data_IF_085984259410
#
_entry.id   IF_085984259410
#
_cell.length_a   1.000
_cell.length_b   1.000
_cell.length_c   1.000
_cell.angle_alpha   90.00
_cell.angle_beta   90.00
_cell.angle_gamma   90.00
#
_symmetry.space_group_name_H-M   'P 1'
#
loop_
_entity.id
_entity.type
_entity.pdbx_description
1 polymer ?
#
# COMPACT_ATOMS: atom_id res chain seq x y z
N UNK A 1 -16.30 20.69 31.31
CA UNK A 1 -17.05 20.34 30.74
C UNK A 1 -16.96 20.28 29.30
N UNK A 2 -17.06 19.08 28.79
CA UNK A 2 -16.93 18.49 27.50
C UNK A 2 -16.03 19.23 26.47
N UNK A 3 -14.59 18.93 26.10
CA UNK A 3 -13.86 18.96 25.02
C UNK A 3 -15.03 18.08 23.90
N UNK A 4 -15.95 18.88 22.85
CA UNK A 4 -16.66 18.18 22.07
C UNK A 4 -15.67 17.56 20.91
N UNK A 5 -15.85 15.89 21.44
CA UNK A 5 -15.93 15.24 20.04
C UNK A 5 -16.17 15.76 18.60
N UNK A 6 -16.05 16.26 17.93
CA UNK A 6 -16.91 16.42 16.69
C UNK A 6 -15.75 16.64 15.42
N UNK A 7 -14.77 15.94 15.43
CA UNK A 7 -13.92 15.57 13.89
C UNK A 7 -13.98 14.20 13.33
N UNK A 8 -15.09 13.74 13.92
CA UNK A 8 -15.47 12.10 13.04
C UNK A 8 -16.45 12.03 11.89
N UNK A 9 -17.22 12.44 11.73
CA UNK A 9 -18.33 12.74 10.47
C UNK A 9 -17.56 13.62 9.55
N UNK A 10 -17.49 13.05 8.57
CA UNK A 10 -17.29 13.64 7.15
C UNK A 10 -18.31 15.22 6.70
N UNK A 11 -17.92 16.25 6.56
CA UNK A 11 -18.58 17.66 6.85
C UNK A 11 -19.04 17.39 5.25
N UNK A 12 -20.24 18.08 5.40
CA UNK A 12 -21.52 18.56 4.31
C UNK A 12 -20.46 19.34 3.11
N UNK A 13 -19.69 19.96 3.33
CA UNK A 13 -18.28 20.51 2.17
C UNK A 13 -18.26 19.34 1.45
N UNK A 14 -17.36 18.99 2.02
CA UNK A 14 -16.37 17.66 1.67
C UNK A 14 -17.38 16.33 0.83
N UNK A 15 -18.59 16.36 1.38
CA UNK A 15 -19.73 15.53 0.65
C UNK A 15 -20.17 16.22 -0.88
N UNK A 16 -20.13 17.39 -1.00
CA UNK A 16 -20.26 18.33 -2.27
C UNK A 16 -19.23 18.43 -3.08
N UNK A 17 -18.41 18.47 -2.24
CA UNK A 17 -16.74 18.19 -3.23
C UNK A 17 -16.86 17.17 -4.17
N UNK A 18 -17.39 15.51 -3.25
CA UNK A 18 -17.45 14.22 -4.05
C UNK A 18 -18.31 14.04 -4.75
N UNK A 19 -19.60 14.66 -4.76
CA UNK A 19 -20.62 14.41 -5.48
C UNK A 19 -20.46 15.46 -6.69
N UNK A 20 -20.01 16.35 -6.82
CA UNK A 20 -19.17 17.00 -8.40
C UNK A 20 -18.46 16.22 -8.81
N UNK A 21 -17.44 15.90 -8.25
CA UNK A 21 -16.08 15.45 -8.81
C UNK A 21 -16.83 13.85 -9.55
N UNK A 22 -17.80 13.26 -8.96
CA UNK A 22 -17.91 12.32 -9.62
C UNK A 22 -18.81 12.35 -10.52
N UNK A 23 -19.72 13.87 -10.54
CA UNK A 23 -20.61 14.16 -11.87
C UNK A 23 -19.37 14.55 -12.73
N UNK A 24 -18.42 15.05 -12.30
CA UNK A 24 -17.39 15.38 -13.75
C UNK A 24 -16.70 14.47 -14.12
N UNK A 25 -16.51 13.34 -13.82
CA UNK A 25 -15.16 12.28 -14.00
C UNK A 25 -15.83 10.77 -14.87
N UNK A 26 -17.39 10.47 -14.22
CA UNK A 26 -18.61 9.83 -14.61
C UNK A 26 -19.13 10.12 -15.47
N UNK A 27 -19.75 10.75 -15.90
CA UNK A 27 -20.66 11.69 -16.96
C UNK A 27 -20.42 11.15 -17.96
N UNK A 28 -19.43 10.67 -18.59
CA UNK A 28 -18.68 10.54 -20.10
C UNK A 28 -19.24 8.88 -20.13
N UNK A 29 -19.79 8.03 -19.06
CA UNK A 29 -20.27 6.54 -18.89
C UNK A 29 -21.66 7.14 -18.98
N UNK A 30 -22.12 8.21 -18.39
CA UNK A 30 -23.96 8.51 -18.62
C UNK A 30 -24.47 9.06 -20.56
N UNK A 31 -23.63 9.97 -21.00
CA UNK A 31 -23.86 10.95 -21.76
C UNK A 31 -23.04 11.04 -22.64
N UNK A 32 -23.04 10.03 -23.77
CA UNK A 32 -22.11 10.81 -25.36
C UNK A 32 -22.62 11.24 -26.49
N UNK A 33 -21.87 12.39 -27.27
CA UNK A 33 -22.88 13.04 -28.53
C UNK A 33 -23.83 13.17 -27.84
N UNK A 34 -24.26 14.02 -26.32
CA UNK A 34 -25.95 14.33 -26.40
C UNK A 34 -26.79 13.12 -26.53
N UNK A 35 -26.47 11.95 -26.33
CA UNK A 35 -27.28 10.69 -26.04
C UNK A 35 -27.56 10.00 -24.80
N UNK A 36 -28.08 9.71 -24.16
CA UNK A 36 -27.75 8.71 -23.00
C UNK A 36 -27.34 7.32 -23.43
N UNK A 37 -26.42 7.11 -23.11
CA UNK A 37 -25.46 5.91 -23.38
C UNK A 37 -25.89 4.57 -21.83
N UNK A 38 -26.51 5.03 -21.10
CA UNK A 38 -26.56 4.51 -19.72
C UNK A 38 -27.65 5.31 -18.67
N UNK A 39 -29.00 4.84 -18.88
CA UNK A 39 -30.17 5.00 -17.93
C UNK A 39 -29.82 5.21 -16.72
N UNK A 40 -28.86 4.16 -16.18
CA UNK A 40 -28.83 3.92 -14.73
C UNK A 40 -27.62 5.42 -14.13
N UNK A 41 -26.37 5.11 -14.57
CA UNK A 41 -25.56 6.12 -14.35
C UNK A 41 -26.01 7.89 -14.97
N UNK A 42 -27.09 7.64 -15.96
CA UNK A 42 -27.76 9.13 -16.11
C UNK A 42 -28.60 9.46 -14.78
N UNK A 43 -29.30 8.54 -14.46
CA UNK A 43 -30.40 8.72 -12.99
C UNK A 43 -29.57 9.25 -12.57
N UNK A 44 -28.28 8.50 -11.97
CA UNK A 44 -27.08 8.70 -11.13
C UNK A 44 -26.77 10.36 -10.91
N UNK A 45 -26.43 10.60 -12.01
CA UNK A 45 -26.13 12.20 -12.59
C UNK A 45 -27.11 13.32 -11.97
N UNK A 46 -28.53 12.83 -12.19
CA UNK A 46 -29.42 13.51 -12.06
C UNK A 46 -29.51 14.03 -10.28
N UNK A 47 -29.53 13.00 -9.55
CA UNK A 47 -29.99 12.52 -8.21
C UNK A 47 -28.79 13.34 -7.10
N UNK A 48 -27.23 12.71 -7.74
CA UNK A 48 -26.03 13.74 -7.14
C UNK A 48 -26.09 15.29 -7.10
N UNK A 49 -26.46 15.91 -8.77
CA UNK A 49 -26.87 17.09 -9.26
C UNK A 49 -28.20 17.67 -7.70
N UNK A 50 -29.42 16.80 -8.00
CA UNK A 50 -30.33 17.37 -6.60
C UNK A 50 -29.48 17.46 -5.51
N UNK A 51 -28.70 16.38 -4.99
CA UNK A 51 -28.39 15.94 -3.52
C UNK A 51 -27.21 17.26 -3.15
N UNK A 52 -26.48 17.37 -4.45
CA UNK A 52 -25.47 18.54 -4.41
C UNK A 52 -26.15 20.31 -4.10
N UNK A 53 -27.25 20.29 -4.77
CA UNK A 53 -27.94 21.26 -4.18
C UNK A 53 -28.77 21.66 -3.04
N UNK A 54 -29.26 20.04 -2.35
CA UNK A 54 -29.94 20.27 -1.34
C UNK A 54 -29.02 20.73 -0.50
N UNK A 55 -28.18 19.99 -0.46
CA UNK A 55 -26.60 20.18 0.81
C UNK A 55 -25.98 21.36 0.70
N UNK A 56 -26.24 22.24 -0.88
CA UNK A 56 -25.42 23.35 -0.53
C UNK A 56 -26.11 24.53 0.04
N UNK A 57 -27.92 24.51 0.52
CA UNK A 57 -28.62 25.01 0.88
C UNK A 57 -28.75 25.31 2.16
N UNK A 58 -28.34 24.61 2.97
CA UNK A 58 -27.52 24.30 4.36
C UNK A 58 -26.21 24.78 4.96
N UNK A 59 -25.68 24.67 3.23
CA UNK A 59 -23.99 26.17 3.99
C UNK A 59 -23.99 27.08 3.91
N UNK A 60 -23.61 27.29 5.04
CA UNK A 60 -22.78 29.18 5.52
C UNK A 60 -21.47 29.43 4.58
N UNK A 61 -21.94 30.39 3.82
CA UNK A 61 -20.88 31.15 3.00
C UNK A 61 -21.30 32.60 3.35
N UNK A 62 -20.20 33.64 2.89
CA UNK A 62 -20.83 34.97 2.94
C UNK A 62 -21.77 35.07 0.94
N UNK A 63 -22.27 36.13 1.90
CA UNK A 63 -23.35 36.14 0.30
C UNK A 63 -23.30 36.47 -0.84
N UNK A 64 -21.36 36.93 -0.92
CA UNK A 64 -21.16 36.69 -2.75
C UNK A 64 -20.58 35.47 -2.95
N UNK A 65 -19.90 34.65 -2.28
CA UNK A 65 -19.16 33.59 -2.63
C UNK A 65 -20.48 32.31 -3.01
N UNK A 66 -21.46 32.67 -1.96
CA UNK A 66 -22.50 31.87 -2.06
C UNK A 66 -23.54 31.88 -3.48
N UNK A 67 -23.93 33.38 -3.73
CA UNK A 67 -24.36 33.31 -4.83
C UNK A 67 -23.95 32.75 -6.06
N UNK A 68 -22.53 33.02 -6.26
CA UNK A 68 -21.71 32.68 -7.30
C UNK A 68 -21.58 31.22 -7.45
N UNK A 69 -21.31 30.09 -6.17
CA UNK A 69 -21.38 28.62 -6.47
C UNK A 69 -22.72 28.40 -6.85
N UNK A 70 -23.78 29.03 -5.90
CA UNK A 70 -25.23 28.32 -6.46
C UNK A 70 -25.38 28.65 -7.78
N UNK A 71 -24.96 29.39 -8.66
CA UNK A 71 -25.27 29.79 -9.87
C UNK A 71 -24.71 28.96 -10.50
N UNK A 72 -23.42 28.11 -10.34
CA UNK A 72 -23.02 27.22 -11.17
C UNK A 72 -23.18 25.60 -11.00
N UNK A 73 -23.76 25.88 -9.42
CA UNK A 73 -24.47 24.13 -9.42
C UNK A 73 -25.85 24.16 -9.97
N UNK A 74 -26.33 25.38 -10.49
CA UNK A 74 -27.95 25.15 -10.65
C UNK A 74 -27.44 25.20 -12.48
N UNK A 75 -26.08 25.99 -12.96
CA UNK A 75 -25.89 25.91 -14.22
C UNK A 75 -25.24 24.14 -14.76
N UNK A 76 -24.89 23.40 -13.99
CA UNK A 76 -24.30 21.87 -13.64
C UNK A 76 -25.42 21.25 -13.86
N UNK A 77 -26.41 21.36 -13.04
CA UNK A 77 -27.75 20.90 -12.90
C UNK A 77 -28.41 20.52 -14.34
N UNK A 78 -28.84 21.97 -14.75
CA UNK A 78 -29.70 22.27 -16.14
C UNK A 78 -28.55 21.26 -17.21
N UNK A 79 -27.12 21.35 -16.98
CA UNK A 79 -26.56 20.50 -18.39
C UNK A 79 -26.45 19.10 -18.31
N UNK A 80 -26.49 18.73 -17.49
CA UNK A 80 -26.85 17.04 -17.27
C UNK A 80 -28.27 17.12 -17.75
N UNK A 81 -29.56 18.05 -17.14
CA UNK A 81 -30.57 17.71 -17.79
C UNK A 81 -30.79 17.57 -19.03
N UNK A 82 -29.93 19.05 -19.72
CA UNK A 82 -30.01 19.34 -21.05
C UNK A 82 -29.16 18.32 -22.42
N UNK A 83 -28.83 17.81 -21.73
CA UNK A 83 -27.21 16.50 -22.00
C UNK A 83 -26.51 17.07 -22.53
N UNK A 84 -25.52 18.02 -21.95
CA UNK A 84 -24.43 19.28 -23.10
C UNK A 84 -23.22 17.94 -22.92
N UNK A 85 -22.44 18.68 -23.62
CA UNK A 85 -21.00 17.79 -23.68
C UNK A 85 -20.38 17.17 -22.44
N UNK A 86 -19.72 16.69 -22.72
CA UNK A 86 -18.62 16.27 -21.48
C UNK A 86 -17.62 16.84 -21.17
N UNK A 87 -16.83 17.28 -21.66
CA UNK A 87 -16.12 18.49 -21.62
C UNK A 87 -16.83 19.66 -20.83
N UNK A 88 -17.79 20.08 -21.22
CA UNK A 88 -18.56 21.61 -20.60
C UNK A 88 -18.96 20.87 -18.70
N UNK A 89 -19.81 19.83 -18.90
CA UNK A 89 -19.88 19.11 -17.23
C UNK A 89 -18.90 19.21 -16.86
N UNK A 90 -17.59 18.53 -17.07
CA UNK A 90 -16.31 18.11 -16.12
C UNK A 90 -15.68 19.83 -16.08
N UNK A 91 -15.79 20.83 -17.21
CA UNK A 91 -15.37 22.31 -16.71
C UNK A 91 -16.08 22.96 -15.36
N UNK A 92 -17.29 22.56 -15.71
CA UNK A 92 -18.30 23.39 -14.72
C UNK A 92 -18.33 22.83 -13.35
N UNK A 93 -18.33 21.19 -13.06
CA UNK A 93 -18.19 20.51 -11.92
C UNK A 93 -16.22 20.86 -11.56
N UNK A 94 -15.27 21.47 -12.45
CA UNK A 94 -14.08 21.35 -12.14
C UNK A 94 -14.39 22.95 -11.13
N UNK A 95 -14.77 23.77 -11.51
CA UNK A 95 -15.09 25.10 -11.28
C UNK A 95 -15.74 25.18 -9.77
N UNK A 96 -16.56 24.49 -9.99
CA UNK A 96 -17.26 24.50 -8.31
C UNK A 96 -16.72 24.01 -7.35
N UNK A 97 -15.75 22.56 -7.36
CA UNK A 97 -15.04 22.09 -6.32
C UNK A 97 -13.57 22.77 -6.25
N UNK A 98 -13.08 23.92 -6.70
CA UNK A 98 -12.38 24.32 -7.23
C UNK A 98 -12.66 25.52 -5.47
N UNK A 99 -13.90 26.40 -6.61
CA UNK A 99 -14.74 27.60 -5.35
C UNK A 99 -15.04 27.02 -4.20
N UNK A 100 -15.52 25.63 -3.65
CA UNK A 100 -15.78 24.30 -2.75
C UNK A 100 -14.28 24.31 -1.72
N UNK A 101 -13.30 24.31 -2.45
CA UNK A 101 -12.03 23.80 -1.64
C UNK A 101 -11.53 25.05 -1.15
N UNK A 102 -11.54 26.49 -1.81
CA UNK A 102 -11.19 27.68 -1.35
C UNK A 102 -12.08 28.38 0.06
N UNK A 103 -13.56 28.63 -0.25
CA UNK A 103 -14.30 28.96 0.26
C UNK A 103 -14.22 28.03 1.92
N UNK A 104 -14.31 27.12 2.00
CA UNK A 104 -14.10 26.13 3.02
C UNK A 104 -12.90 25.82 3.59
N UNK A 105 -11.97 26.00 3.25
CA UNK A 105 -10.15 25.47 3.38
C UNK A 105 -10.41 23.89 3.48
N UNK A 106 -10.81 23.17 2.24
CA UNK A 106 -11.08 21.71 2.77
C UNK A 106 -9.63 21.28 2.48
N UNK A 107 -9.14 20.50 3.20
CA UNK A 107 -7.50 19.51 2.43
C UNK A 107 -8.25 18.67 2.31
N UNK A 108 -8.13 18.83 0.49
CA UNK A 108 -8.43 18.16 -0.30
C UNK A 108 -7.44 16.74 -1.05
N UNK A 109 -6.10 16.44 -0.07
CA UNK A 109 -4.94 16.20 -0.28
C UNK A 109 -4.28 15.52 1.14
N UNK A 110 -3.07 14.44 0.98
CA UNK A 110 -2.91 14.67 2.60
C UNK A 110 -1.99 15.00 3.00
N UNK A 111 -1.96 15.14 4.46
CA UNK A 111 -1.32 16.18 5.28
C UNK A 111 -0.08 15.56 5.31
N UNK A 112 0.90 13.94 5.05
CA UNK A 112 1.46 13.49 5.47
C UNK A 112 1.74 12.24 3.94
N UNK A 113 2.95 12.34 3.44
CA UNK A 113 3.36 11.29 2.26
C UNK A 113 2.62 10.07 3.17
N UNK A 114 1.52 9.79 1.74
CA UNK A 114 0.93 8.05 1.97
C UNK A 114 1.98 6.90 1.76
N UNK A 115 1.29 5.82 2.26
CA UNK A 115 1.99 5.02 2.40
C UNK A 115 1.64 3.55 1.59
N UNK A 116 2.20 3.02 1.08
CA UNK A 116 1.44 2.16 -0.47
C UNK A 116 1.13 0.71 0.85
N UNK A 117 2.23 0.28 1.82
CA UNK A 117 2.47 -1.05 2.78
C UNK A 117 1.12 -0.92 4.01
N UNK A 118 1.04 0.70 4.20
CA UNK A 118 -0.04 0.42 5.44
C UNK A 118 -1.38 0.47 4.40
N UNK A 119 -1.56 1.30 3.43
CA UNK A 119 -2.40 0.71 2.68
C UNK A 119 -2.94 -0.77 1.95
N UNK A 120 -2.14 -1.35 1.47
CA UNK A 120 -2.21 -2.77 1.40
C UNK A 120 -2.85 -3.61 2.35
N UNK A 121 -2.39 -2.95 3.72
CA UNK A 121 -2.76 -4.20 5.01
C UNK A 121 -4.22 -3.78 5.20
N UNK A 122 -4.83 -2.37 4.79
CA UNK A 122 -5.87 -1.37 5.48
C UNK A 122 -7.28 -2.16 4.51
N UNK A 123 -6.10 -2.03 2.75
CA UNK A 123 -7.25 -2.54 1.83
C UNK A 123 -7.47 -4.22 1.58
N UNK A 124 -6.32 -5.11 2.00
CA UNK A 124 -6.57 -6.43 2.36
C UNK A 124 -7.70 -6.85 3.13
N UNK A 125 -7.63 -6.10 4.45
CA UNK A 125 -8.49 -6.56 5.48
C UNK A 125 -10.10 -5.92 5.28
N UNK A 126 -10.49 -4.57 4.51
CA UNK A 126 -11.35 -4.31 4.68
C UNK A 126 -11.97 -3.90 3.11
N UNK A 127 -11.34 -4.54 2.41
CA UNK A 127 -12.14 -3.64 0.88
C UNK A 127 -11.43 -5.20 -0.11
N UNK A 128 -10.44 -6.03 0.12
CA UNK A 128 -10.44 -6.94 -0.59
C UNK A 128 -11.65 -8.32 -0.84
N UNK A 129 -12.27 -8.36 0.10
CA UNK A 129 -13.38 -9.21 0.57
C UNK A 129 -14.81 -8.82 -0.82
N UNK A 130 -14.74 -7.63 -1.02
CA UNK A 130 -15.59 -7.28 -1.98
C UNK A 130 -14.95 -7.38 -3.36
N UNK A 131 -13.81 -6.38 -3.08
CA UNK A 131 -13.20 -5.77 -4.67
C UNK A 131 -12.00 -6.87 -5.43
N UNK A 132 -11.85 -7.64 -4.37
CA UNK A 132 -10.50 -8.46 -4.87
C UNK A 132 -9.27 -8.44 -4.45
N UNK A 133 -8.11 -8.97 -3.74
CA UNK A 133 -6.34 -8.41 -3.69
C UNK A 133 -6.19 -7.69 -4.92
N UNK A 134 -6.69 -8.60 -6.23
CA UNK A 134 -6.04 -7.10 -7.20
C UNK A 134 -7.34 -6.33 -7.57
N UNK A 135 -7.82 -5.94 -7.08
CA UNK A 135 -8.87 -5.18 -7.01
C UNK A 135 -10.04 -5.19 -8.43
N UNK A 136 -10.00 -6.44 -9.06
CA UNK A 136 -10.99 -6.91 -10.51
C UNK A 136 -12.51 -7.03 -9.61
N UNK A 137 -13.07 -6.62 -8.71
CA UNK A 137 -14.61 -7.12 -8.22
C UNK A 137 -14.99 -8.47 -8.08
N UNK A 138 -13.65 -9.17 -7.92
CA UNK A 138 -13.75 -10.88 -7.58
C UNK A 138 -13.75 -11.11 -6.06
N UNK A 139 -14.06 -10.16 -5.45
CA UNK A 139 -13.89 -10.92 -3.93
C UNK A 139 -14.69 -12.05 -3.70
N UNK A 140 -14.51 -12.40 -2.41
CA UNK A 140 -15.79 -13.37 -1.94
C UNK A 140 -16.91 -13.39 -1.73
N UNK A 141 -16.98 -11.81 -1.27
CA UNK A 141 -18.66 -11.38 -1.32
C UNK A 141 -19.11 -10.36 -2.24
N UNK A 142 -18.47 -10.36 -3.34
CA UNK A 142 -18.97 -10.11 -4.51
C UNK A 142 -20.22 -10.30 -5.09
N UNK A 143 -20.37 -11.89 -5.06
CA UNK A 143 -21.51 -12.42 -5.86
C UNK A 143 -22.93 -12.04 -5.08
N UNK A 144 -23.65 -11.63 -5.78
CA UNK A 144 -25.18 -11.54 -5.17
C UNK A 144 -25.19 -10.06 -4.64
N UNK A 145 -24.21 -9.17 -4.92
CA UNK A 145 -24.35 -7.67 -4.48
C UNK A 145 -24.73 -7.25 -5.69
N UNK A 146 -26.03 -6.34 -6.16
CA UNK A 146 -26.62 -5.35 -6.97
C UNK A 146 -26.53 -3.84 -6.81
N UNK A 147 -25.96 -2.93 -7.19
CA UNK A 147 -24.85 -3.45 -8.45
C UNK A 147 -23.33 -4.39 -8.05
N UNK A 148 -22.75 -4.90 -8.83
CA UNK A 148 -21.60 -5.78 -8.27
C UNK A 148 -20.56 -4.65 -8.05
N UNK A 149 -19.85 -5.25 -7.83
CA UNK A 149 -18.18 -4.27 -7.23
C UNK A 149 -17.68 -3.34 -8.16
N UNK A 150 -17.35 -2.24 -7.96
CA UNK A 150 -16.50 -1.90 -9.43
C UNK A 150 -15.33 -2.46 -9.36
N UNK A 151 -14.79 -2.92 -10.30
CA UNK A 151 -13.71 -3.27 -11.28
C UNK A 151 -12.53 -2.20 -11.24
N UNK A 152 -11.65 -2.40 -10.08
CA UNK A 152 -10.90 -1.05 -9.64
C UNK A 152 -9.90 -0.85 -10.63
N UNK A 153 -9.34 -1.86 -11.85
CA UNK A 153 -8.62 -1.92 -12.81
C UNK A 153 -9.04 -1.89 -14.13
N UNK A 154 -10.33 -1.59 -14.13
CA UNK A 154 -11.19 -1.40 -15.57
C UNK A 154 -10.30 0.11 -16.50
N UNK A 155 -9.97 -0.42 -17.39
CA UNK A 155 -9.18 0.45 -18.06
C UNK A 155 -10.01 2.24 -18.33
N UNK A 156 -11.25 2.26 -18.69
CA UNK A 156 -12.31 3.15 -18.36
C UNK A 156 -12.22 3.48 -17.07
N UNK A 157 -12.72 2.75 -16.25
CA UNK A 157 -13.13 3.67 -14.67
C UNK A 157 -11.57 4.21 -14.24
N UNK A 158 -10.79 3.47 -14.15
CA UNK A 158 -9.33 3.72 -13.72
C UNK A 158 -8.62 5.09 -14.53
N UNK A 159 -9.25 5.59 -15.91
CA UNK A 159 -8.86 6.66 -16.47
C UNK A 159 -9.52 7.91 -15.74
N UNK A 160 -10.20 7.71 -14.90
CA UNK A 160 -10.93 8.74 -14.29
C UNK A 160 -10.49 8.63 -12.77
N UNK A 161 -10.23 8.03 -12.46
CA UNK A 161 -10.16 7.78 -10.90
C UNK A 161 -8.65 8.80 -10.80
N UNK A 162 -8.68 9.15 -9.34
CA UNK A 162 -8.07 9.82 -8.14
C UNK A 162 -7.67 9.18 -6.93
N UNK A 163 -7.03 9.66 -5.69
CA UNK A 163 -6.73 9.09 -4.92
C UNK A 163 -7.94 9.96 -3.67
N UNK A 164 -8.16 11.40 -4.20
CA UNK A 164 -8.88 11.98 -3.44
C UNK A 164 -10.40 11.29 -3.74
N UNK A 165 -10.94 11.13 -4.62
CA UNK A 165 -12.26 10.58 -5.34
C UNK A 165 -12.23 8.57 -4.24
N UNK A 166 -11.38 8.33 -4.45
CA UNK A 166 -11.67 7.02 -3.44
C UNK A 166 -11.12 7.42 -2.08
N UNK A 167 -10.59 7.92 -1.16
CA UNK A 167 -10.60 8.59 0.39
C UNK A 167 -12.00 9.21 0.24
N UNK A 168 -12.81 9.68 -0.91
CA UNK A 168 -14.12 10.40 -0.36
C UNK A 168 -15.34 8.88 -0.51
N UNK A 169 -14.95 7.99 -1.60
CA UNK A 169 -16.09 6.98 -1.55
C UNK A 169 -15.58 6.23 -0.01
N UNK A 170 -14.73 6.11 -0.04
CA UNK A 170 -14.74 5.95 1.24
C UNK A 170 -15.27 6.19 3.15
N UNK A 171 -15.42 7.88 2.89
CA UNK A 171 -15.62 8.28 3.63
C UNK A 171 -16.90 8.60 4.11
N UNK A 172 -18.01 8.33 3.12
CA UNK A 172 -19.48 8.80 2.74
C UNK A 172 -19.82 7.44 2.35
N UNK A 173 -19.38 6.03 2.05
CA UNK A 173 -19.86 5.42 0.67
C UNK A 173 -20.51 5.55 -0.34
N UNK A 174 -21.14 4.47 -0.71
CA UNK A 174 -22.13 5.03 -2.29
C UNK A 174 -23.42 4.46 -1.45
N UNK A 175 -24.16 5.78 -1.43
CA UNK A 175 -25.97 5.53 -1.27
C UNK A 175 -26.36 4.20 -2.18
N UNK A 176 -27.53 3.57 -1.94
CA UNK A 176 -27.95 2.25 -3.19
C UNK A 176 -27.32 1.53 -2.89
N UNK A 177 -25.95 1.29 -2.65
CA UNK A 177 -25.16 0.23 -2.64
C UNK A 177 -24.51 -0.55 -1.92
N UNK A 178 -23.90 -1.59 -1.89
CA UNK A 178 -23.19 -2.11 -0.82
C UNK A 178 -21.94 -1.87 -0.06
N UNK A 179 -21.70 -0.34 -1.06
CA UNK A 179 -20.22 0.15 -0.63
C UNK A 179 -20.45 0.92 0.76
N UNK A 180 -20.37 0.84 1.94
CA UNK A 180 -20.64 1.35 2.95
C UNK A 180 -19.84 2.76 2.96
N UNK A 181 -19.42 3.32 4.32
CA UNK A 181 -18.98 4.50 4.80
C UNK A 181 -17.75 3.95 5.71
N UNK A 182 -16.36 4.04 5.95
CA UNK A 182 -15.48 3.62 6.76
C UNK A 182 -14.97 4.59 7.81
N UNK A 183 -15.93 5.35 8.85
CA UNK A 183 -15.67 6.03 9.54
C UNK A 183 -14.46 5.45 10.43
N UNK A 184 -14.60 4.04 11.14
CA UNK A 184 -13.12 3.68 12.10
C UNK A 184 -11.78 3.78 11.55
N UNK A 185 -11.99 3.98 9.94
CA UNK A 185 -10.39 4.48 9.33
C UNK A 185 -10.03 5.60 9.26
N UNK A 186 -8.80 6.39 10.06
CA UNK A 186 -8.46 7.57 10.26
C UNK A 186 -8.31 8.60 9.02
N UNK A 187 -8.52 9.71 8.91
CA UNK A 187 -8.69 10.38 7.38
C UNK A 187 -6.71 10.13 6.90
N UNK A 188 -5.34 9.77 7.87
CA UNK A 188 -4.34 9.43 7.18
C UNK A 188 -4.26 8.42 6.37
N UNK A 189 -5.20 7.48 7.52
CA UNK A 189 -5.04 5.86 7.15
C UNK A 189 -5.97 6.06 5.59
N UNK A 190 -7.03 6.42 5.86
CA UNK A 190 -7.74 6.31 3.90
C UNK A 190 -7.01 6.75 2.99
N UNK A 191 -6.02 7.91 3.27
CA UNK A 191 -5.30 8.24 2.22
C UNK A 191 -4.31 7.17 1.72
N UNK A 192 -3.76 6.52 2.74
CA UNK A 192 -2.62 5.59 2.86
C UNK A 192 -3.68 4.04 1.66
N UNK A 193 -4.71 3.78 1.85
CA UNK A 193 -5.51 2.71 1.00
C UNK A 193 -5.96 3.40 -0.36
N UNK A 194 -6.42 4.73 -0.33
CA UNK A 194 -6.52 5.67 -1.93
C UNK A 194 -5.13 5.35 -2.43
N UNK A 195 -4.23 5.67 -2.43
CA UNK A 195 -3.00 5.36 -2.63
C UNK A 195 -2.45 4.35 -3.27
N UNK A 196 -3.04 3.35 -2.33
CA UNK A 196 -2.25 1.89 -2.61
C UNK A 196 -3.56 1.57 -3.64
N UNK A 197 -5.16 1.82 -3.56
CA UNK A 197 -5.69 1.94 -4.71
C UNK A 197 -5.62 1.89 -6.24
N UNK A 198 -4.85 3.10 -5.79
CA UNK A 198 -4.32 3.63 -7.85
C UNK A 198 -3.00 3.26 -7.61
N UNK A 199 -2.29 2.43 -6.82
CA UNK A 199 -1.25 1.51 -7.63
C UNK A 199 -1.22 0.14 -7.62
N UNK A 200 -2.58 -0.48 -7.98
CA UNK A 200 -3.49 -1.85 -7.90
C UNK A 200 -3.58 -1.62 -9.84
N UNK A 201 -4.28 -0.22 -10.07
CA UNK A 201 -4.26 -0.32 -11.87
C UNK A 201 -2.74 0.08 -12.20
N UNK A 202 -1.68 0.36 -11.82
CA UNK A 202 -0.32 0.58 -12.31
C UNK A 202 -0.08 -0.47 -12.49
N UNK A 203 0.70 -0.44 -13.82
CA UNK A 203 1.44 -1.94 -14.26
C UNK A 203 2.60 -1.89 -13.60
N UNK A 204 3.56 -3.12 -13.68
CA UNK A 204 4.86 -3.18 -13.68
C UNK A 204 5.57 -3.43 -14.31
N UNK A 205 5.29 -2.75 -15.19
CA UNK A 205 6.25 -2.37 -16.75
C UNK A 205 6.96 -1.31 -16.90
N UNK A 206 8.49 -1.90 -16.84
CA UNK A 206 8.98 -0.27 -17.03
C UNK A 206 9.25 0.92 -16.29
N UNK A 207 8.84 0.85 -14.94
CA UNK A 207 9.39 1.62 -14.11
C UNK A 207 10.43 2.54 -14.16
N UNK A 208 11.64 2.27 -14.70
CA UNK A 208 12.85 3.42 -14.79
C UNK A 208 11.98 4.22 -16.20
N UNK A 209 11.42 3.27 -17.36
CA UNK A 209 10.98 4.84 -18.56
C UNK A 209 9.85 5.45 -17.98
N UNK A 210 8.91 4.91 -17.11
CA UNK A 210 8.02 5.86 -16.33
C UNK A 210 9.02 7.08 -15.45
N UNK A 211 10.00 6.74 -14.87
CA UNK A 211 10.57 7.69 -14.10
C UNK A 211 11.47 8.49 -15.06
N UNK A 212 11.85 8.27 -16.53
CA UNK A 212 12.81 9.24 -16.89
C UNK A 212 11.86 10.28 -17.43
N UNK A 213 10.40 9.75 -18.05
CA UNK A 213 9.28 11.01 -18.36
C UNK A 213 8.91 11.63 -17.43
N UNK A 214 9.10 11.14 -16.07
CA UNK A 214 8.39 11.83 -15.16
C UNK A 214 9.26 13.23 -14.73
N UNK A 215 10.81 12.57 -15.03
CA UNK A 215 11.43 13.61 -14.43
C UNK A 215 12.06 15.15 -15.76
N UNK A 216 11.04 14.72 -16.89
CA UNK A 216 11.31 16.14 -17.44
C UNK A 216 9.53 16.79 -17.16
N UNK A 217 8.67 15.92 -16.47
CA UNK A 217 7.14 16.62 -15.86
C UNK A 217 7.47 17.75 -14.87
N UNK A 218 6.24 18.85 -14.60
CA UNK A 218 6.61 20.12 -13.78
C UNK A 218 6.57 19.38 -12.19
N UNK A 219 7.42 20.53 -11.76
CA UNK A 219 6.95 20.03 -10.39
C UNK A 219 5.32 19.73 -9.64
N UNK A 220 4.57 20.24 -10.42
CA UNK A 220 2.91 20.64 -10.52
C UNK A 220 2.65 19.06 -10.20
N UNK A 221 2.89 18.62 -11.00
CA UNK A 221 2.69 16.42 -11.41
C UNK A 221 3.67 15.87 -10.59
N UNK A 222 4.40 16.34 -10.18
CA UNK A 222 5.45 15.49 -9.19
C UNK A 222 5.42 15.61 -7.28
N UNK A 223 4.43 17.07 -7.19
CA UNK A 223 3.80 16.87 -6.15
C UNK A 223 2.88 15.74 -5.67
N UNK A 224 2.93 15.29 -4.86
CA UNK A 224 2.29 14.04 -3.89
C UNK A 224 0.42 14.62 -3.77
N UNK A 225 0.45 15.79 -3.42
CA UNK A 225 -0.34 16.86 -3.09
C UNK A 225 -1.56 17.09 -4.08
N UNK A 226 -0.84 17.05 -5.10
CA UNK A 226 -1.34 17.55 -6.41
C UNK A 226 -2.08 16.11 -7.18
N UNK A 227 -1.14 15.21 -7.03
CA UNK A 227 -1.22 13.96 -7.32
C UNK A 227 -2.95 13.34 -6.85
N UNK A 228 -2.90 13.61 -5.58
CA UNK A 228 -3.72 13.20 -4.91
C UNK A 228 -5.11 13.84 -5.11
N UNK A 229 -4.92 15.10 -5.45
CA UNK A 229 -6.63 15.35 -6.76
C UNK A 229 -7.01 15.03 -7.97
N UNK A 230 -5.48 15.00 -8.34
CA UNK A 230 -5.55 14.79 -10.28
C UNK A 230 -6.03 13.35 -10.64
N UNK A 231 -7.49 13.67 -11.33
CA UNK A 231 -7.41 12.08 -12.01
C UNK A 231 -6.58 11.63 -13.22
N UNK A 232 -6.56 10.39 -13.51
CA UNK A 232 -5.63 9.95 -14.54
C UNK A 232 -5.11 10.86 -15.83
N UNK A 233 -6.38 10.68 -15.98
CA UNK A 233 -7.08 11.51 -17.19
C UNK A 233 -6.52 13.11 -16.98
N UNK A 234 -6.73 13.31 -16.35
CA UNK A 234 -6.12 14.73 -15.87
C UNK A 234 -4.92 14.84 -16.19
N UNK A 235 -3.97 14.02 -15.03
CA UNK A 235 -2.61 13.95 -15.60
C UNK A 235 -2.21 13.96 -16.82
N UNK A 236 -2.87 12.87 -17.99
CA UNK A 236 -2.37 13.02 -19.22
C UNK A 236 -2.74 14.38 -19.70
N UNK A 237 -3.98 14.90 -19.81
CA UNK A 237 -3.91 16.23 -20.21
C UNK A 237 -3.13 17.19 -20.22
N UNK A 238 -2.15 17.24 -18.92
CA UNK A 238 -1.11 17.90 -18.29
C UNK A 238 0.34 17.44 -19.15
N UNK A 239 0.52 16.20 -19.77
CA UNK A 239 1.35 15.48 -20.07
C UNK A 239 1.85 16.03 -21.48
N UNK A 240 2.82 16.71 -21.72
CA UNK A 240 3.01 16.57 -23.09
C UNK A 240 2.26 15.80 -24.73
N UNK A 241 2.02 16.03 -25.10
CA UNK A 241 1.13 15.09 -26.12
C UNK A 241 2.62 14.31 -27.11
N UNK A 242 3.86 14.94 -27.00
CA UNK A 242 4.68 14.10 -27.55
C UNK A 242 4.86 12.52 -26.90
N UNK A 243 4.58 12.31 -26.03
CA UNK A 243 4.72 10.92 -25.01
C UNK A 243 3.71 9.64 -26.03
N UNK A 244 4.12 8.68 -26.34
CA UNK A 244 3.56 7.30 -27.11
C UNK A 244 2.48 6.97 -25.71
N UNK A 245 1.20 6.40 -26.31
CA UNK A 245 0.25 5.84 -25.47
C UNK A 245 0.68 5.25 -24.76
N UNK A 246 2.16 3.95 -24.84
CA UNK A 246 2.69 3.24 -23.79
C UNK A 246 3.60 4.13 -22.82
N UNK A 247 4.26 5.41 -23.15
CA UNK A 247 4.64 6.20 -22.44
C UNK A 247 3.86 6.54 -21.19
N UNK A 248 2.64 6.87 -22.09
CA UNK A 248 1.42 7.42 -21.04
C UNK A 248 1.07 6.45 -20.04
N UNK A 249 1.24 5.10 -20.29
CA UNK A 249 0.95 4.15 -19.17
C UNK A 249 1.73 3.81 -18.39
N UNK A 250 3.38 3.94 -18.67
CA UNK A 250 4.40 4.27 -18.16
C UNK A 250 4.63 5.19 -16.65
N UNK A 251 4.41 6.54 -17.33
CA UNK A 251 4.65 7.68 -16.70
C UNK A 251 3.45 7.81 -15.43
N UNK A 252 2.50 7.53 -15.68
CA UNK A 252 0.77 6.92 -14.92
C UNK A 252 1.01 5.89 -13.67
N UNK A 253 1.84 5.29 -14.10
CA UNK A 253 2.17 3.69 -13.20
C UNK A 253 3.34 4.19 -12.36
N UNK A 254 4.06 5.25 -12.51
CA UNK A 254 5.36 5.91 -11.87
C UNK A 254 4.54 6.66 -10.85
N UNK A 255 3.96 7.59 -11.41
CA UNK A 255 3.43 8.97 -10.13
C UNK A 255 2.07 8.02 -9.45
N UNK A 256 1.82 6.89 -9.54
CA UNK A 256 0.62 6.44 -9.13
C UNK A 256 1.18 5.06 -7.91
N UNK A 257 2.15 4.70 -8.24
CA UNK A 257 3.29 3.78 -7.63
C UNK A 257 4.48 3.66 -7.32
N UNK A 258 5.09 4.46 -8.56
CA UNK A 258 6.91 4.70 -8.31
C UNK A 258 7.10 5.70 -7.07
N UNK A 259 5.75 6.81 -7.37
CA UNK A 259 6.46 8.32 -6.39
C UNK A 259 6.20 7.20 -4.97
N UNK A 260 5.33 6.68 -4.29
CA UNK A 260 4.52 6.07 -2.88
C UNK A 260 5.59 5.07 -2.37
N UNK A 261 6.00 4.20 -3.55
CA UNK A 261 6.66 2.74 -3.51
C UNK A 261 7.83 2.99 -2.63
N UNK A 262 7.67 2.30 -1.09
CA UNK A 262 8.82 2.56 -0.16
C UNK A 262 10.34 1.81 -1.10
N UNK A 263 9.98 1.00 -1.95
CA UNK A 263 11.11 -0.08 -2.68
C UNK A 263 11.60 0.89 -3.72
N UNK A 264 11.13 2.07 -4.24
CA UNK A 264 11.80 3.00 -5.16
C UNK A 264 12.38 4.26 -4.62
N UNK A 265 11.81 4.40 -3.10
CA UNK A 265 12.23 5.13 -1.94
C UNK A 265 13.31 4.50 -1.77
N UNK A 266 14.42 4.27 -2.32
CA UNK A 266 16.29 3.33 -2.33
C UNK A 266 15.95 4.02 -0.53
N UNK A 267 17.02 3.18 -0.22
CA UNK A 267 18.14 3.59 1.02
C UNK A 267 18.74 5.00 0.67
N UNK A 268 19.09 5.11 -0.51
CA UNK A 268 19.91 6.13 -1.15
C UNK A 268 18.76 7.45 -1.24
N UNK A 269 17.77 7.52 -1.19
CA UNK A 269 16.36 8.01 -1.19
C UNK A 269 16.08 9.17 0.20
N UNK A 270 15.87 7.95 0.74
CA UNK A 270 15.74 8.50 2.55
C UNK A 270 17.30 9.20 2.88
N UNK A 271 18.17 8.84 2.51
CA UNK A 271 19.84 9.10 2.78
C UNK A 271 19.93 10.57 2.36
N UNK A 272 19.86 10.66 0.73
CA UNK A 272 19.58 11.73 -0.04
C UNK A 272 18.53 13.01 0.26
N UNK A 273 17.47 12.89 0.97
CA UNK A 273 16.27 13.71 1.22
C UNK A 273 17.33 13.96 2.63
N UNK A 274 17.38 12.98 3.75
CA UNK A 274 18.18 13.87 4.56
C UNK A 274 19.38 15.15 4.55
N UNK A 275 20.32 14.29 3.65
CA UNK A 275 21.98 15.10 3.28
C UNK A 275 20.75 16.34 2.88
N UNK A 276 19.98 16.78 1.81
CA UNK A 276 19.57 17.59 1.21
C UNK A 276 19.32 18.79 2.35
N UNK A 277 18.06 18.04 3.33
CA UNK A 277 17.74 18.98 4.29
C UNK A 277 18.43 19.66 5.01
N UNK A 278 19.68 18.70 5.49
CA UNK A 278 21.03 18.99 6.47
C UNK A 278 21.97 20.05 5.87
N UNK A 279 21.79 20.31 4.29
CA UNK A 279 21.94 21.57 3.44
C UNK A 279 21.75 22.37 3.35
N UNK A 280 20.15 22.42 3.38
CA UNK A 280 19.42 23.72 3.46
C UNK A 280 19.27 24.41 4.99
N UNK A 281 19.91 23.66 5.79
CA UNK A 281 19.54 24.12 7.40
C UNK A 281 21.03 24.61 7.51
N UNK A 282 22.06 24.41 7.02
CA UNK A 282 23.54 24.75 7.08
C UNK A 282 22.91 26.32 6.64
N UNK A 283 22.60 26.42 5.22
CA UNK A 283 22.34 27.20 4.30
C UNK A 283 21.52 28.79 5.17
N UNK A 284 20.56 28.49 5.69
CA UNK A 284 19.38 29.21 6.61
C UNK A 284 20.55 29.86 8.05
N UNK A 285 21.34 28.65 8.66
CA UNK A 285 22.26 29.14 9.51
C UNK A 285 23.28 30.43 9.46
N UNK A 286 23.99 30.01 7.84
CA UNK A 286 24.72 31.30 7.21
C UNK A 286 24.07 32.51 7.33
N UNK A 287 22.56 32.54 6.84
CA UNK A 287 21.92 33.40 6.34
C UNK A 287 21.63 34.34 7.66
N UNK A 288 21.80 33.40 9.16
CA UNK A 288 21.22 34.19 10.72
C UNK A 288 19.88 33.70 10.57
N UNK A 289 18.98 32.89 10.13
CA UNK A 289 17.40 32.44 10.10
C UNK A 289 18.27 31.30 11.13
N UNK A 290 17.91 31.18 12.41
CA UNK A 290 18.52 30.63 13.41
C UNK A 290 16.67 29.33 13.63
N UNK A 291 15.96 30.05 13.61
CA UNK A 291 15.02 29.02 13.97
C UNK A 291 14.48 27.91 12.51
N UNK A 292 14.45 28.85 11.34
CA UNK A 292 14.08 27.83 10.01
C UNK A 292 15.49 26.82 9.91
N UNK A 293 16.37 27.26 10.60
CA UNK A 293 18.00 26.35 10.29
C UNK A 293 17.57 25.15 11.45
N UNK A 294 16.81 25.40 12.75
CA UNK A 294 16.53 24.30 13.10
C UNK A 294 15.47 23.48 13.20
N UNK A 295 14.00 24.04 12.67
CA UNK A 295 13.37 23.27 11.82
C UNK A 295 13.50 22.53 10.88
N UNK A 296 14.12 23.18 10.00
CA UNK A 296 15.03 21.88 8.48
C UNK A 296 16.00 21.23 9.05
N UNK A 297 16.69 20.95 10.52
CA UNK A 297 17.46 20.16 10.74
C UNK A 297 16.31 19.28 11.73
N UNK A 298 15.29 19.05 12.33
CA UNK A 298 13.98 18.53 12.66
C UNK A 298 13.16 17.54 11.69
N UNK A 299 13.22 18.40 10.35
CA UNK A 299 12.82 17.71 9.35
C UNK A 299 13.52 16.58 8.90
N UNK A 300 14.79 17.35 8.39
CA UNK A 300 15.47 15.83 8.07
C UNK A 300 16.03 15.21 9.09
N UNK A 301 15.58 14.98 9.95
CA UNK A 301 15.41 13.80 11.08
C UNK A 301 14.40 12.89 10.75
N UNK A 302 12.83 13.69 10.69
CA UNK A 302 11.79 12.60 11.05
C UNK A 302 11.58 12.50 9.68
N UNK A 303 11.84 13.30 8.89
CA UNK A 303 11.28 12.80 6.91
C UNK A 303 12.12 12.15 6.59
N UNK A 304 13.46 12.41 7.09
CA UNK A 304 14.61 11.30 6.56
C UNK A 304 14.91 10.56 6.84
N UNK A 305 15.91 10.63 8.29
CA UNK A 305 16.68 9.69 8.62
C UNK A 305 15.59 9.08 9.66
N UNK A 306 14.70 8.86 10.12
CA UNK A 306 13.28 8.48 10.96
C UNK A 306 12.99 6.51 9.87
N UNK A 307 13.06 7.57 8.66
CA UNK A 307 12.58 6.37 7.65
C UNK A 307 13.89 5.20 7.55
N UNK A 308 15.00 5.18 8.00
CA UNK A 308 15.88 4.20 7.92
C UNK A 308 16.91 3.61 9.09
N UNK A 309 16.08 4.26 9.82
CA UNK A 309 16.63 3.96 11.80
C UNK A 309 16.76 2.64 12.01
N UNK A 310 14.89 2.02 11.69
CA UNK A 310 14.71 0.52 11.86
C UNK A 310 16.17 -0.49 11.33
N UNK A 311 16.35 -0.36 10.00
CA UNK A 311 17.28 -1.14 9.18
C UNK A 311 18.49 -0.85 9.82
N UNK A 312 18.83 0.10 10.46
CA UNK A 312 20.20 0.77 10.65
C UNK A 312 20.13 0.40 12.44
N UNK A 313 19.44 0.36 12.74
CA UNK A 313 19.40 -0.74 14.06
C UNK A 313 19.82 -1.84 14.09
N UNK A 314 19.03 -2.80 13.33
CA UNK A 314 19.12 -4.39 12.99
C UNK A 314 20.56 -4.66 12.15
N UNK A 315 21.12 -3.42 11.29
CA UNK A 315 22.50 -3.92 10.91
C UNK A 315 23.72 -3.31 12.06
N UNK A 316 23.15 -2.52 12.08
CA UNK A 316 24.80 -1.74 13.11
C UNK A 316 23.89 -0.77 14.26
N UNK A 317 23.57 -1.10 15.44
CA UNK A 317 22.87 -0.86 16.25
C UNK A 317 23.74 0.49 17.14
N UNK A 318 25.26 0.60 17.83
CA UNK A 318 25.91 1.37 17.85
C UNK A 318 26.01 2.82 16.78
N UNK A 319 26.77 1.88 15.71
CA UNK A 319 26.40 3.59 14.46
C UNK A 319 25.37 4.19 14.37
N UNK A 320 23.70 3.90 14.96
CA UNK A 320 22.71 4.39 14.45
C UNK A 320 22.61 5.62 15.95
N UNK A 321 23.12 5.04 17.06
CA UNK A 321 22.79 5.95 18.34
C UNK A 321 23.79 6.58 17.98
N UNK A 322 24.90 6.84 17.40
CA UNK A 322 25.80 7.73 16.79
C UNK A 322 25.55 8.82 16.13
N UNK A 323 24.69 8.37 15.29
CA UNK A 323 24.08 9.35 14.58
C UNK A 323 22.62 10.29 15.22
N UNK A 324 22.02 9.55 16.03
CA UNK A 324 20.99 10.12 16.63
C UNK A 324 21.68 11.21 17.64
N UNK A 325 22.93 10.69 18.47
CA UNK A 325 23.81 11.85 19.05
C UNK A 325 24.42 12.83 18.28
N UNK A 326 24.78 13.14 17.07
CA UNK A 326 25.22 14.01 16.15
C UNK A 326 24.30 15.02 15.44
N UNK A 327 22.83 14.37 15.50
CA UNK A 327 21.70 14.74 15.06
C UNK A 327 21.14 16.11 15.85
N UNK A 328 21.66 15.34 17.90
CA UNK A 328 21.08 16.06 18.36
C UNK A 328 22.14 17.35 19.44
N UNK A 329 23.65 16.78 18.93
CA UNK A 329 24.37 17.63 19.21
C UNK A 329 23.92 19.20 18.03
N UNK A 330 24.14 18.74 16.71
CA UNK A 330 23.86 19.97 15.86
C UNK A 330 22.65 20.59 16.26
N UNK A 331 21.42 19.80 16.43
CA UNK A 331 20.20 21.18 16.52
C UNK A 331 20.66 22.02 17.94
N UNK A 332 21.41 21.15 18.94
CA UNK A 332 22.05 21.95 20.26
C UNK A 332 23.27 23.48 19.65
N UNK A 333 23.70 22.76 18.74
CA UNK A 333 24.83 23.91 18.75
C UNK A 333 23.91 25.19 17.56
N UNK A 334 23.11 25.25 17.19
CA UNK A 334 21.92 26.09 15.81
C UNK A 334 21.18 26.56 17.05
N UNK A 335 20.49 25.91 18.36
CA UNK A 335 19.70 26.92 19.29
C UNK A 335 20.61 27.40 20.30
N UNK A 336 22.05 27.01 20.60
CA UNK A 336 22.97 27.78 21.47
C UNK A 336 23.53 28.98 20.64
N UNK A 337 23.43 28.57 19.05
CA UNK A 337 23.73 29.80 18.25
C UNK A 337 25.64 29.67 18.28
N UNK A 338 26.05 28.85 17.87
CA UNK A 338 27.44 28.63 17.78
C UNK A 338 27.86 29.23 16.96
N UNK A 339 29.17 29.72 16.55
CA UNK A 339 29.91 29.87 15.64
C UNK A 339 29.75 28.96 14.54
N UNK A 340 29.49 29.93 13.25
CA UNK A 340 29.54 29.15 11.88
C UNK A 340 30.33 27.76 11.57
N UNK A 341 31.26 28.20 11.76
CA UNK A 341 32.76 27.23 12.03
C UNK A 341 32.71 25.63 12.21
N UNK A 342 31.94 26.09 14.00
CA UNK A 342 31.38 24.65 15.26
C UNK A 342 30.21 23.86 13.79
N UNK A 343 29.32 24.89 13.58
CA UNK A 343 27.90 23.98 12.75
C UNK A 343 28.25 23.49 11.56
N UNK A 344 29.52 24.18 10.91
CA UNK A 344 29.87 23.39 9.43
C UNK A 344 30.78 22.05 9.76
N UNK A 345 31.49 21.83 10.55
CA UNK A 345 32.06 20.84 10.99
C UNK A 345 31.26 19.82 11.92
N UNK A 346 29.86 19.92 12.30
CA UNK A 346 29.11 19.38 12.58
C UNK A 346 28.29 19.00 11.41
N UNK A 347 27.97 19.60 10.24
CA UNK A 347 26.65 19.35 9.51
C UNK A 347 28.05 18.46 8.42
N UNK A 348 29.30 18.26 8.62
CA UNK A 348 30.40 17.49 7.62
C UNK A 348 30.08 15.95 8.44
N UNK A 349 29.93 16.25 9.51
CA UNK A 349 30.13 14.82 10.54
C UNK A 349 28.61 14.31 10.00
N UNK A 350 27.73 15.03 10.04
CA UNK A 350 26.31 14.29 9.81
C UNK A 350 26.75 13.67 8.27
N UNK A 351 27.07 14.75 7.14
CA UNK A 351 27.02 14.18 5.73
C UNK A 351 27.93 12.97 6.09
N UNK A 352 28.89 12.96 6.64
CA UNK A 352 29.85 11.41 6.37
C UNK A 352 28.96 10.22 6.74
N UNK A 353 28.59 10.49 8.10
CA UNK A 353 27.65 9.25 8.90
C UNK A 353 26.51 9.36 7.60
N UNK A 354 26.09 9.81 6.96
CA UNK A 354 24.56 9.57 5.92
C UNK A 354 25.61 8.86 4.69
N UNK A 355 26.54 9.35 4.64
CA UNK A 355 27.23 8.54 3.55
C UNK A 355 27.27 7.04 4.12
N UNK A 356 28.35 6.51 5.37
CA UNK A 356 28.23 5.69 5.74
C UNK A 356 27.41 4.68 5.83
N UNK A 357 25.84 5.35 6.39
CA UNK A 357 24.57 4.58 6.55
C UNK A 357 24.38 4.30 5.20
N UNK A 358 24.61 4.69 4.24
CA UNK A 358 23.92 4.66 3.16
C UNK A 358 24.32 2.97 2.77
N UNK A 359 25.94 2.57 2.53
CA UNK A 359 26.90 1.77 2.51
C UNK A 359 26.24 0.59 3.54
N UNK A 360 26.33 1.00 4.76
CA UNK A 360 25.78 -0.26 5.71
C UNK A 360 24.69 -0.92 5.19
N UNK A 361 23.48 -0.10 5.59
CA UNK A 361 21.89 -0.26 4.21
C UNK A 361 22.01 -0.91 3.12
N UNK A 362 23.18 -0.68 2.45
CA UNK A 362 23.17 -1.48 0.93
C UNK A 362 23.81 -2.74 0.99
N UNK A 363 24.79 -2.37 2.32
CA UNK A 363 25.37 -4.30 2.45
C UNK A 363 24.10 -5.23 2.99
N UNK A 364 24.45 -6.38 1.86
CA UNK A 364 23.57 -7.50 1.78
C UNK A 364 23.95 -8.39 3.59
N UNK A 365 22.88 -7.85 4.60
CA UNK A 365 22.57 -8.56 5.70
C UNK A 365 21.95 -9.67 5.96
N UNK A 366 22.42 -10.86 6.15
CA UNK A 366 21.94 -12.17 7.29
C UNK A 366 20.14 -12.23 7.06
N UNK A 367 19.81 -11.50 5.99
CA UNK A 367 18.42 -13.14 5.71
C UNK A 367 18.89 -13.97 4.56
N UNK A 368 19.53 -14.25 3.74
CA UNK A 368 20.08 -15.59 3.53
C UNK A 368 20.44 -16.33 4.83
N UNK A 369 21.43 -16.07 5.39
CA UNK A 369 21.98 -17.11 6.02
C UNK A 369 20.96 -16.81 7.29
N UNK A 370 20.00 -16.73 7.73
CA UNK A 370 18.88 -16.34 9.05
C UNK A 370 17.60 -17.69 7.61
N UNK A 371 17.19 -17.32 6.92
CA UNK A 371 16.37 -18.12 6.15
C UNK A 371 16.95 -19.51 5.78
N UNK A 372 18.51 -19.50 5.27
CA UNK A 372 19.44 -20.78 5.44
C UNK A 372 19.42 -21.35 6.57
N UNK A 373 19.14 -20.81 7.68
CA UNK A 373 19.49 -21.33 9.38
C UNK A 373 18.19 -22.16 9.31
N UNK A 374 16.72 -21.42 9.23
CA UNK A 374 15.59 -21.67 9.52
C UNK A 374 14.64 -22.93 8.76
N UNK A 375 15.64 -22.91 7.13
CA UNK A 375 15.39 -23.90 6.32
C UNK A 375 16.15 -25.19 6.86
N UNK A 376 17.48 -25.08 7.30
CA UNK A 376 18.67 -26.06 7.48
C UNK A 376 18.09 -26.65 8.77
N UNK A 377 17.37 -25.95 9.86
CA UNK A 377 16.99 -26.66 11.26
C UNK A 377 15.49 -27.17 11.05
N UNK A 378 14.96 -26.48 9.84
CA UNK A 378 13.78 -27.73 9.95
C UNK A 378 14.17 -28.79 9.20
N UNK A 379 15.04 -28.87 8.05
CA UNK A 379 15.81 -30.33 7.41
C UNK A 379 16.48 -31.26 8.15
N UNK A 380 17.45 -30.34 9.43
CA UNK A 380 18.16 -31.43 10.09
C UNK A 380 17.27 -31.86 10.89
N UNK A 381 15.80 -31.37 11.51
CA UNK A 381 14.90 -31.80 12.79
C UNK A 381 14.01 -32.69 12.16
N UNK A 382 13.43 -32.56 10.87
CA UNK A 382 12.52 -33.42 10.09
C UNK A 382 13.64 -35.38 10.04
N UNK A 383 14.87 -34.76 9.56
CA UNK A 383 15.90 -35.73 9.22
C UNK A 383 16.56 -36.71 10.49
N UNK A 384 16.60 -35.79 11.52
CA UNK A 384 17.06 -36.54 12.96
C UNK A 384 15.33 -37.01 13.94
N UNK A 385 14.18 -36.87 13.40
CA UNK A 385 13.17 -36.95 14.20
C UNK A 385 13.16 -39.01 12.72
N UNK A 386 13.32 -38.62 11.76
CA UNK A 386 13.27 -39.95 10.96
C UNK A 386 14.08 -40.80 11.09
N UNK A 387 15.37 -40.65 11.49
CA UNK A 387 16.36 -41.72 11.90
C UNK A 387 16.27 -41.88 13.26
N UNK A 388 15.93 -41.41 14.22
CA UNK A 388 15.41 -42.20 15.66
C UNK A 388 14.18 -42.91 15.58
N UNK A 389 13.48 -42.56 14.61
CA UNK A 389 12.03 -43.74 14.47
C UNK A 389 12.61 -44.68 13.91
N UNK A 390 13.86 -44.96 12.85
CA UNK A 390 14.04 -45.99 12.49
C UNK A 390 15.23 -46.54 13.03
N UNK A 391 15.72 -45.97 14.17
CA UNK A 391 16.44 -46.62 14.81
C UNK A 391 15.70 -47.30 15.87
N UNK A 392 15.08 -46.49 16.39
CA UNK A 392 14.15 -46.83 17.50
C UNK A 392 13.70 -48.51 17.26
N UNK A 393 12.96 -48.39 15.55
CA UNK A 393 12.09 -50.27 15.31
C UNK A 393 13.18 -51.02 14.85
N UNK A 394 14.46 -50.52 14.62
CA UNK A 394 15.78 -51.83 14.45
C UNK A 394 15.89 -51.85 16.13
N UNK A 395 16.11 -51.00 16.89
CA UNK A 395 16.58 -51.69 17.90
C UNK A 395 15.23 -52.98 18.84
N UNK A 396 13.58 -52.33 18.30
CA UNK A 396 13.17 -53.20 18.73
C UNK A 396 13.05 -54.46 18.23
N UNK A 397 13.21 -54.39 16.77
CA UNK A 397 12.95 -55.59 16.31
C UNK A 397 14.28 -56.27 16.73
N UNK A 398 15.99 -55.68 16.90
CA UNK A 398 16.78 -56.54 17.68
C UNK A 398 16.29 -57.53 18.42
N UNK A 399 15.51 -56.40 19.63
CA UNK A 399 15.14 -57.17 20.91
C UNK A 399 14.11 -58.27 20.93
N UNK A 400 13.32 -58.12 19.99
CA UNK A 400 12.13 -59.32 19.51
C UNK A 400 12.42 -60.37 19.06
N UNK A 401 14.26 -60.80 18.81
CA UNK A 401 14.63 -61.62 18.04
C UNK A 401 14.49 -61.74 16.19
N UNK A 402 13.38 -60.84 15.90
CA UNK A 402 12.89 -60.31 14.72
C UNK A 402 14.32 -60.25 13.70
N UNK A 403 16.04 -60.63 13.66
CA UNK A 403 16.71 -59.58 13.51
C UNK A 403 16.37 -59.68 11.78
N UNK A 404 15.79 -61.09 11.17
CA UNK A 404 15.46 -61.31 10.21
C UNK A 404 15.26 -60.02 8.98
N UNK A 405 13.83 -59.26 9.99
CA UNK A 405 13.19 -58.42 9.19
C UNK A 405 14.11 -56.66 8.90
N UNK A 406 15.11 -56.35 9.84
CA UNK A 406 15.72 -55.50 9.57
C UNK A 406 16.31 -55.37 8.22
N UNK A 407 16.22 -56.37 7.47
CA UNK A 407 16.99 -56.27 6.01
C UNK A 407 15.99 -55.38 5.16
N UNK A 408 14.22 -55.11 6.08
CA UNK A 408 13.21 -54.92 5.12
C UNK A 408 13.35 -53.18 5.47
N UNK A 409 14.03 -52.86 6.84
CA UNK A 409 13.90 -51.31 7.10
C UNK A 409 14.89 -50.77 6.15
N UNK A 410 15.85 -50.97 5.57
CA UNK A 410 16.77 -50.85 4.90
C UNK A 410 16.27 -50.62 3.65
N UNK A 411 15.47 -52.05 2.84
CA UNK A 411 14.71 -51.69 1.36
C UNK A 411 13.96 -50.16 1.69
N UNK A 412 13.32 -50.31 2.81
CA UNK A 412 12.09 -49.18 3.54
C UNK A 412 12.93 -47.87 2.83
N UNK A 413 14.15 -47.63 3.54
CA UNK A 413 14.51 -45.97 3.46
C UNK A 413 15.39 -45.94 2.17
N UNK A 414 16.11 -46.95 1.37
CA UNK A 414 16.69 -46.62 0.24
C UNK A 414 15.37 -46.27 -0.56
N UNK A 415 14.45 -46.83 -0.43
CA UNK A 415 13.64 -46.68 -1.50
C UNK A 415 13.26 -45.28 -1.42
N UNK A 416 12.42 -44.94 -0.53
CA UNK A 416 12.36 -43.89 0.10
C UNK A 416 13.59 -42.59 -0.42
N UNK A 417 14.54 -42.46 -0.70
CA UNK A 417 15.31 -41.81 -1.04
C UNK A 417 15.27 -41.95 -2.85
N UNK A 418 15.42 -42.70 -2.78
CA UNK A 418 14.65 -42.94 -4.64
C UNK A 418 13.63 -42.51 -5.27
N UNK A 419 12.78 -42.51 -4.32
CA UNK A 419 11.73 -41.99 -5.09
C UNK A 419 11.52 -40.26 -4.21
N UNK A 420 12.06 -39.85 -3.69
CA UNK A 420 12.29 -38.36 -3.06
C UNK A 420 13.41 -37.96 -4.42
N UNK A 421 14.76 -38.60 -4.75
CA UNK A 421 15.27 -37.80 -6.04
C UNK A 421 14.90 -38.15 -7.32
N UNK A 422 13.63 -38.98 -7.97
CA UNK A 422 12.80 -39.50 -9.12
C UNK A 422 11.86 -38.14 -9.09
N UNK A 423 11.14 -37.58 -7.79
CA UNK A 423 10.27 -36.63 -7.72
C UNK A 423 11.12 -35.09 -7.73
N UNK A 424 11.86 -35.12 -7.39
CA UNK A 424 12.80 -34.00 -7.59
C UNK A 424 13.27 -33.86 -8.84
N UNK A 425 13.46 -34.76 -9.71
CA UNK A 425 13.80 -34.49 -11.03
C UNK A 425 12.83 -34.67 -11.96
N UNK A 426 11.92 -35.14 -11.84
CA UNK A 426 10.68 -35.01 -12.76
C UNK A 426 10.10 -33.86 -11.93
N UNK A 427 10.26 -33.09 -11.16
CA UNK A 427 9.47 -32.01 -10.56
C UNK A 427 9.94 -30.77 -11.63
N UNK A 428 11.20 -30.84 -11.69
CA UNK A 428 12.55 -29.83 -12.07
C UNK A 428 12.18 -29.97 -13.79
N UNK A 429 11.71 -31.07 -14.54
CA UNK A 429 11.72 -31.46 -16.07
C UNK A 429 10.56 -30.83 -16.19
N UNK A 430 9.05 -31.30 -15.73
CA UNK A 430 8.00 -31.13 -16.30
C UNK A 430 7.38 -29.70 -15.51
N UNK A 431 7.97 -29.21 -14.29
CA UNK A 431 7.59 -28.20 -14.09
C UNK A 431 8.27 -26.72 -14.20
N UNK A 432 7.79 -26.21 -15.12
CA UNK A 432 8.53 -24.93 -15.68
C UNK A 432 7.32 -23.58 -15.13
N UNK A 433 7.69 -23.46 -13.65
CA UNK A 433 6.77 -23.35 -12.55
C UNK A 433 6.61 -21.60 -12.60
N UNK A 434 6.11 -20.69 -12.88
CA UNK A 434 6.04 -19.32 -12.63
C UNK A 434 5.87 -18.99 -11.55
N UNK A 435 6.61 -17.63 -11.22
CA UNK A 435 6.52 -17.76 -8.91
C UNK A 435 5.23 -17.81 -8.30
N UNK A 436 4.20 -17.63 -8.98
CA UNK A 436 2.47 -18.16 -8.29
C UNK A 436 2.46 -19.01 -7.88
N UNK A 437 2.55 -20.20 -8.95
CA UNK A 437 2.70 -21.79 -8.87
C UNK A 437 3.48 -22.15 -7.56
N UNK A 438 4.40 -21.93 -7.76
CA UNK A 438 5.29 -22.09 -6.52
C UNK A 438 4.98 -22.14 -5.30
N UNK A 439 4.06 -20.08 -4.83
CA UNK A 439 3.60 -20.35 -3.68
C UNK A 439 2.57 -21.38 -3.17
N UNK A 440 1.61 -21.92 -4.50
CA UNK A 440 0.80 -22.42 -4.38
C UNK A 440 0.95 -24.05 -3.96
N UNK A 441 1.88 -24.52 -4.54
CA UNK A 441 2.46 -25.90 -4.33
C UNK A 441 3.01 -26.20 -2.93
N UNK A 442 3.98 -24.83 -2.34
CA UNK A 442 4.53 -24.87 -1.16
C UNK A 442 3.21 -24.86 -0.20
N UNK A 443 2.37 -24.12 -0.12
CA UNK A 443 0.95 -24.29 0.91
C UNK A 443 0.42 -25.34 0.75
N UNK A 444 0.21 -25.97 -0.24
CA UNK A 444 -0.55 -27.35 -0.73
C UNK A 444 0.37 -28.30 0.42
N UNK A 445 1.59 -28.35 -0.28
CA UNK A 445 2.67 -29.33 0.48
C UNK A 445 2.42 -29.30 2.27
N UNK A 446 2.17 -27.55 2.95
CA UNK A 446 2.68 -27.29 3.90
C UNK A 446 1.51 -27.75 4.60
N UNK A 447 0.59 -27.95 4.36
CA UNK A 447 -1.35 -28.27 4.66
C UNK A 447 -1.17 -30.04 4.82
N UNK A 448 -1.00 -30.26 3.70
CA UNK A 448 -1.18 -32.08 3.53
C UNK A 448 -0.15 -32.58 4.72
N UNK A 449 1.01 -31.95 4.96
CA UNK A 449 2.39 -32.30 5.80
C UNK A 449 2.09 -32.49 7.08
N UNK A 450 0.84 -30.94 7.61
CA UNK A 450 0.22 -30.58 8.68
C UNK A 450 -0.81 -31.71 8.71
N UNK A 451 -1.63 -32.19 7.69
CA UNK A 451 -2.78 -33.26 8.12
C UNK A 451 -2.33 -34.70 8.49
N UNK A 452 -0.97 -34.77 7.87
CA UNK A 452 -0.63 -36.31 8.30
C UNK A 452 0.12 -36.50 9.35
N UNK A 453 0.67 -35.14 9.71
CA UNK A 453 0.94 -34.98 11.53
C UNK A 453 -0.22 -34.92 12.32
N UNK A 454 -0.94 -34.75 12.38
CA UNK A 454 -1.94 -34.37 13.01
C UNK A 454 -2.53 -35.81 12.77
N UNK A 455 -2.94 -36.64 11.77
CA UNK A 455 -3.18 -38.12 11.57
C UNK A 455 -2.68 -38.90 12.44
N UNK A 456 -1.50 -38.75 12.33
CA UNK A 456 -0.05 -39.79 13.15
C UNK A 456 -0.49 -39.50 14.50
N UNK A 457 -0.20 -38.25 14.76
CA UNK A 457 -0.52 -37.86 16.44
C UNK A 457 -2.13 -38.32 16.72
N UNK A 458 -2.55 -38.06 16.19
CA UNK A 458 -4.22 -38.69 16.76
C UNK A 458 -4.22 -40.26 16.63
N UNK A 459 -3.63 -40.49 15.81
CA UNK A 459 -3.61 -42.30 15.84
C UNK A 459 -2.59 -42.85 17.21
N UNK A 460 -1.75 -42.49 17.22
CA UNK A 460 -0.78 -42.50 18.41
C UNK A 460 -1.28 -42.48 19.88
N UNK A 461 -1.99 -41.42 19.88
CA UNK A 461 -2.95 -40.93 20.81
C UNK A 461 -3.70 -42.12 21.56
N UNK A 462 -4.88 -42.23 20.62
CA UNK A 462 -5.92 -42.98 20.29
C UNK A 462 -5.37 -44.65 20.80
N UNK A 463 -4.06 -45.20 20.53
CA UNK A 463 -3.61 -46.37 20.47
C UNK A 463 -3.16 -46.86 21.93
N UNK A 464 -2.32 -45.71 22.59
CA UNK A 464 -2.34 -46.00 23.96
C UNK A 464 -3.20 -45.60 24.76
N UNK A 465 -4.03 -44.82 24.69
CA UNK A 465 -5.29 -44.92 25.62
C UNK A 465 -6.28 -46.02 25.86
N UNK A 466 -6.48 -46.90 24.11
CA UNK A 466 -6.86 -48.40 24.47
C UNK A 466 -6.23 -49.65 25.05
N UNK A 467 -4.88 -49.18 24.98
CA UNK A 467 -3.67 -50.16 25.79
C UNK A 467 -3.78 -49.75 27.49
N UNK A 468 -3.82 -48.30 27.72
CA UNK A 468 -4.41 -47.98 29.15
C UNK A 468 -5.55 -48.67 29.75
N UNK A 469 -6.92 -48.70 28.59
CA UNK A 469 -8.01 -48.75 29.05
C UNK A 469 -8.13 -50.33 28.72
N UNK A 470 -7.39 -50.87 28.49
CA UNK A 470 -7.51 -52.77 28.44
C UNK A 470 -6.97 -53.26 29.81
N UNK A 471 -5.79 -52.29 29.74
CA UNK A 471 -5.23 -52.83 31.23
C UNK A 471 -6.26 -52.94 32.28
N UNK A 472 -6.76 -51.45 32.16
CA UNK A 472 -7.46 -51.25 33.87
C UNK A 472 -8.95 -52.31 33.41
N UNK A 473 -9.18 -52.68 32.48
CA UNK A 473 -10.63 -53.84 32.66
C UNK A 473 -9.81 -55.24 32.91
N UNK A 474 -8.66 -55.81 32.62
CA UNK A 474 -8.09 -56.65 32.61
C UNK A 474 -7.36 -57.07 34.06
N UNK A 475 -7.02 -55.95 34.61
CA UNK A 475 -6.75 -55.93 35.92
C UNK A 475 -5.46 -55.72 36.04
#
# INVERSE_FOLDING_TARGET
MLITLSSFASSNEKRILSLVDYIGGDYQNAVKNGEVINDGEYNEMLEFSAETKEIFETLKLSDGDKAEIESEIYELSNMIVSKASVQDVEGVSNKIKEKIISSYGIVSYPEKKPSLEAGQELYANNCSQCHGMSGAGDGSLAHGLNPPPTVLIDPDFYSGLSPFKVHNTMSFGIKGTAMPAFPQITDDKKWDVACYVMSIGATNKNSDSGKEIAATLTNEIKDYKNLAVLSNNQILDKINSNVSEEGNEFVISYLRKGMFDSSTGSVGSAIAMTSALLNDSLKLYKAGNKKESYEKTLDAYILGFEQVEPDLFVKDRKFKTEVEANFSDYRNAIKSGKSVKEIENLHIKLQDNLNSASVILESESSGKYLSFLNSFAIMVREGLEAILIIAAIIAFLSATGSRKSIKYIHYGWIAALGAGLLTWFLAKTVISISGAQREIIEGITALTAAAVLFYVSYWLITKIEVKKWKQYIQG
#
